data_IF_881676341332
#
_entry.id   IF_881676341332
#
_cell.length_a   1.000
_cell.length_b   1.000
_cell.length_c   1.000
_cell.angle_alpha   90.00
_cell.angle_beta   90.00
_cell.angle_gamma   90.00
#
_symmetry.space_group_name_H-M   'P 1'
#
loop_
_entity.id
_entity.type
_entity.pdbx_description
1 polymer ?
#
# COMPACT_ATOMS: atom_id res chain seq x y z
N UNK A 1 -12.77 -29.44 6.50
CA UNK A 1 -13.06 -29.46 5.22
C UNK A 1 -13.21 -27.85 4.52
N UNK A 2 -12.26 -27.27 3.84
CA UNK A 2 -12.28 -26.46 3.18
C UNK A 2 -13.69 -26.27 1.95
N UNK A 3 -14.21 -25.38 1.95
CA UNK A 3 -15.16 -25.36 0.70
C UNK A 3 -14.26 -25.45 -0.22
N UNK A 4 -14.02 -25.57 -1.91
CA UNK A 4 -13.53 -24.87 -3.00
C UNK A 4 -13.31 -23.52 -3.01
N UNK A 5 -14.21 -22.62 -2.51
CA UNK A 5 -14.23 -21.17 -2.85
C UNK A 5 -13.41 -20.57 -1.49
N UNK A 6 -13.14 -20.99 -0.08
CA UNK A 6 -12.24 -20.58 0.64
C UNK A 6 -11.28 -21.01 0.44
N UNK A 7 -10.23 -22.17 -0.17
CA UNK A 7 -9.22 -22.16 -0.59
C UNK A 7 -8.78 -21.05 -1.28
N UNK A 8 -9.30 -20.70 -2.33
CA UNK A 8 -8.87 -19.36 -2.78
C UNK A 8 -8.73 -17.73 -2.52
N UNK A 9 -9.89 -17.50 -1.01
CA UNK A 9 -9.60 -16.78 -0.92
C UNK A 9 -8.56 -16.39 0.50
N UNK A 10 -7.56 -17.10 0.52
CA UNK A 10 -6.03 -17.61 1.48
C UNK A 10 -5.40 -16.68 0.72
N UNK A 11 -4.76 -15.58 1.70
CA UNK A 11 -3.65 -14.76 1.69
C UNK A 11 -2.53 -15.45 1.53
N UNK A 12 -1.52 -14.85 0.69
CA UNK A 12 -0.72 -16.17 0.25
C UNK A 12 0.70 -15.05 0.33
N UNK A 13 0.66 -13.89 0.72
CA UNK A 13 1.79 -13.50 0.98
C UNK A 13 2.03 -12.11 1.69
N UNK A 14 3.48 -11.47 2.42
CA UNK A 14 3.77 -10.39 3.54
C UNK A 14 3.16 -9.41 3.48
N UNK A 15 2.29 -9.16 2.19
CA UNK A 15 1.43 -7.95 1.44
C UNK A 15 2.69 -6.99 1.35
N UNK A 16 2.03 -5.80 0.63
CA UNK A 16 2.18 -4.68 0.65
C UNK A 16 2.17 -3.60 1.59
N UNK A 17 2.81 -2.94 2.40
CA UNK A 17 2.97 -0.92 2.55
C UNK A 17 2.71 -0.03 2.27
N UNK A 18 1.92 0.36 2.57
CA UNK A 18 1.84 2.14 2.15
C UNK A 18 1.62 2.88 3.32
N UNK A 19 2.17 3.95 3.30
CA UNK A 19 2.53 5.39 4.58
C UNK A 19 1.94 6.38 3.64
N UNK A 20 0.89 7.03 4.08
CA UNK A 20 0.31 7.94 3.32
C UNK A 20 0.32 7.83 1.68
N UNK A 21 -0.13 6.63 0.89
CA UNK A 21 -0.05 6.17 -0.55
C UNK A 21 1.44 6.15 -0.74
N UNK A 22 2.79 6.19 -0.28
CA UNK A 22 3.63 5.59 -0.71
C UNK A 22 3.99 4.26 0.34
N UNK A 23 4.49 3.51 -1.09
CA UNK A 23 4.84 2.09 -0.75
C UNK A 23 6.49 2.04 0.07
N UNK A 24 6.25 2.01 1.41
CA UNK A 24 7.71 1.79 1.75
C UNK A 24 8.30 1.10 1.99
N UNK A 25 8.31 -0.37 1.80
CA UNK A 25 9.47 -1.12 1.47
C UNK A 25 8.53 -2.78 1.55
N UNK A 26 9.05 -3.25 0.86
CA UNK A 26 8.87 -4.90 1.20
C UNK A 26 8.91 -5.39 2.24
N UNK A 27 7.70 -5.90 3.11
CA UNK A 27 7.77 -6.66 4.21
C UNK A 27 8.12 -8.20 4.48
N UNK A 28 8.68 -8.41 5.59
CA UNK A 28 9.43 -9.93 5.77
C UNK A 28 8.93 -9.96 6.74
N UNK A 29 8.49 -11.35 7.67
CA UNK A 29 7.86 -11.98 8.62
C UNK A 29 6.26 -11.71 8.87
N UNK A 30 5.63 -11.99 9.87
CA UNK A 30 4.36 -11.75 10.02
C UNK A 30 3.80 -10.10 10.05
N UNK A 31 3.10 -9.98 9.17
CA UNK A 31 2.53 -8.28 9.46
C UNK A 31 1.53 -9.29 10.33
N UNK A 32 0.83 -8.16 11.08
CA UNK A 32 -0.46 -8.40 12.28
C UNK A 32 -1.45 -7.58 12.00
N UNK A 33 -2.53 -7.67 11.61
CA UNK A 33 -3.36 -6.75 12.28
C UNK A 33 -4.65 -6.87 13.21
N UNK A 34 -5.19 -6.11 14.54
CA UNK A 34 -5.68 -6.80 15.80
C UNK A 34 -6.66 -5.47 15.84
N UNK A 35 -7.78 -5.70 16.31
CA UNK A 35 -8.60 -4.69 16.48
C UNK A 35 -9.53 -5.48 17.82
N UNK A 36 -9.17 -4.42 18.60
CA UNK A 36 -9.82 -5.35 20.33
C UNK A 36 -11.22 -4.35 20.53
N UNK A 37 -12.02 -4.51 20.72
CA UNK A 37 -13.28 -3.62 20.66
C UNK A 37 -13.42 -3.93 22.57
N UNK A 38 -13.86 -2.75 23.13
CA UNK A 38 -13.94 -2.78 24.68
C UNK A 38 -15.75 -2.25 24.90
N UNK A 39 -15.87 -3.35 25.26
CA UNK A 39 -17.69 -3.71 25.55
C UNK A 39 -18.34 -2.91 27.18
N UNK A 40 -19.23 -2.78 27.68
CA UNK A 40 -19.49 -2.05 28.54
C UNK A 40 -21.02 -2.40 28.48
N UNK A 41 -22.29 -3.24 29.17
CA UNK A 41 -23.43 -3.65 29.78
C UNK A 41 -24.00 -2.51 30.04
N UNK A 42 -25.41 -2.09 29.44
CA UNK A 42 -26.11 -1.27 30.00
C UNK A 42 -27.46 -1.87 30.59
N UNK A 43 -27.25 -1.68 32.51
CA UNK A 43 -28.07 -2.14 33.30
C UNK A 43 -29.02 -1.30 33.19
N UNK A 44 -29.96 -2.41 33.63
CA UNK A 44 -31.54 -2.18 33.99
C UNK A 44 -32.01 -2.93 35.49
N UNK A 45 -32.87 -2.36 35.69
CA UNK A 45 -33.04 -3.01 37.42
C UNK A 45 -34.16 -4.38 36.72
N UNK A 46 -33.18 -5.27 37.84
CA UNK A 46 -34.24 -6.52 37.48
C UNK A 46 -33.33 -7.70 36.65
N UNK A 47 -31.74 -6.72 35.90
CA UNK A 47 -31.30 -7.45 35.16
C UNK A 47 -30.36 -8.52 35.69
N UNK A 48 -31.01 -10.14 35.10
CA UNK A 48 -30.18 -11.61 36.10
C UNK A 48 -28.40 -11.40 35.44
N UNK A 49 -27.95 -10.62 34.57
CA UNK A 49 -26.70 -10.68 34.01
C UNK A 49 -26.92 -9.61 32.69
N UNK A 50 -25.63 -10.11 31.77
CA UNK A 50 -25.70 -9.52 30.49
C UNK A 50 -26.72 -9.77 29.62
N UNK A 51 -27.38 -9.32 29.16
CA UNK A 51 -28.81 -9.33 28.18
C UNK A 51 -28.16 -9.11 26.59
N UNK A 52 -28.68 -10.00 25.96
CA UNK A 52 -28.34 -9.48 24.53
C UNK A 52 -29.26 -8.58 23.74
N UNK A 53 -28.27 -7.74 23.19
CA UNK A 53 -28.79 -6.11 22.88
C UNK A 53 -28.29 -5.15 23.77
N UNK A 54 -27.92 -5.72 24.68
CA UNK A 54 -27.72 -4.31 25.84
C UNK A 54 -25.97 -4.27 26.07
N UNK A 55 -25.40 -4.74 25.13
CA UNK A 55 -24.41 -4.14 25.01
C UNK A 55 -23.60 -3.60 24.17
N UNK A 56 -22.71 -2.35 25.16
CA UNK A 56 -22.47 -1.16 24.29
C UNK A 56 -20.95 -1.25 23.68
N UNK A 57 -20.30 -0.69 22.52
CA UNK A 57 -18.85 -0.41 22.32
C UNK A 57 -18.42 0.73 23.09
N UNK A 58 -17.98 1.10 24.02
CA UNK A 58 -17.38 2.06 24.38
C UNK A 58 -15.73 2.36 24.15
N UNK A 59 -15.31 1.28 24.02
CA UNK A 59 -13.62 2.21 23.16
C UNK A 59 -13.73 0.92 22.07
N UNK A 60 -12.91 1.11 20.77
CA UNK A 60 -11.92 0.00 19.73
C UNK A 60 -10.62 0.67 19.77
N UNK A 61 -9.64 -0.37 19.66
CA UNK A 61 -8.01 0.15 19.41
C UNK A 61 -8.09 -1.09 17.97
N UNK A 62 -7.39 -0.43 17.50
CA UNK A 62 -6.59 -1.36 16.16
C UNK A 62 -5.37 -0.93 16.00
N UNK A 63 -4.45 -2.15 15.73
CA UNK A 63 -3.56 -1.75 15.76
C UNK A 63 -2.90 -2.79 14.53
N UNK A 64 -2.06 -2.33 13.64
CA UNK A 64 -0.92 -2.77 12.84
C UNK A 64 0.64 -2.95 12.72
N UNK A 65 0.90 -4.01 13.08
CA UNK A 65 2.45 -4.42 13.19
C UNK A 65 3.11 -4.66 12.09
N UNK A 66 4.14 -4.53 11.06
CA UNK A 66 4.64 -4.22 10.09
C UNK A 66 6.67 -4.53 10.45
N UNK A 67 6.85 -5.45 9.53
CA UNK A 67 8.63 -5.61 9.68
C UNK A 67 8.59 -5.26 8.18
N UNK A 68 9.28 -4.17 8.12
CA UNK A 68 9.63 -3.60 6.86
C UNK A 68 11.60 -4.03 6.64
N UNK A 69 11.64 -4.51 5.37
CA UNK A 69 13.07 -4.79 5.02
C UNK A 69 13.59 -3.60 4.24
N UNK A 70 14.81 -3.38 5.31
CA UNK A 70 15.32 -1.96 5.27
C UNK A 70 15.12 -0.66 5.64
N UNK A 71 16.87 0.13 6.03
CA UNK A 71 16.15 0.71 7.21
C UNK A 71 16.28 2.30 6.21
N UNK A 72 15.44 2.66 5.36
CA UNK A 72 15.40 4.04 5.44
C UNK A 72 14.85 5.22 6.08
N UNK A 73 15.57 6.43 6.22
CA UNK A 73 15.54 7.97 7.12
C UNK A 73 14.07 7.82 7.23
N UNK A 74 13.33 7.82 5.94
CA UNK A 74 11.92 8.04 5.68
C UNK A 74 11.34 7.18 7.32
N UNK A 75 11.68 5.62 6.41
CA UNK A 75 11.08 4.86 8.03
C UNK A 75 11.46 4.70 9.22
N UNK A 76 12.89 5.71 9.65
CA UNK A 76 12.86 5.73 10.96
C UNK A 76 12.48 6.77 11.37
N UNK A 77 11.82 8.03 10.48
CA UNK A 77 11.09 9.03 11.11
C UNK A 77 9.88 8.59 11.49
N UNK A 78 9.21 7.57 10.90
CA UNK A 78 7.80 7.23 11.20
C UNK A 78 8.20 5.97 12.19
N UNK A 79 8.98 5.45 13.10
CA UNK A 79 8.92 4.64 13.67
C UNK A 79 9.13 5.62 15.62
N UNK A 80 9.45 6.95 15.19
CA UNK A 80 9.62 7.93 16.47
C UNK A 80 9.14 9.25 15.98
N UNK A 81 7.82 8.90 16.41
CA UNK A 81 7.15 10.46 15.86
C UNK A 81 7.48 11.61 16.55
N UNK A 82 7.72 12.77 16.27
CA UNK A 82 8.35 13.82 16.99
C UNK A 82 9.35 14.17 16.68
N UNK A 83 10.42 13.40 15.77
CA UNK A 83 11.78 13.37 15.82
C UNK A 83 11.59 14.22 14.23
N UNK A 84 12.73 15.70 14.84
CA UNK A 84 12.75 16.47 13.97
C UNK A 84 14.10 16.02 12.81
N UNK A 85 13.72 15.96 11.35
CA UNK A 85 14.87 16.03 10.05
C UNK A 85 15.30 17.05 9.38
N UNK A 86 16.61 17.16 9.72
CA UNK A 86 17.60 17.95 9.54
C UNK A 86 18.28 17.98 8.67
N UNK A 87 18.76 18.12 7.26
CA UNK A 87 19.26 17.75 6.56
C UNK A 87 20.16 16.32 6.31
N UNK A 88 19.15 15.13 6.82
CA UNK A 88 19.65 13.86 6.98
C UNK A 88 19.74 13.27 8.23
N UNK A 89 19.91 14.28 9.19
CA UNK A 89 20.03 14.04 10.81
C UNK A 89 18.72 13.97 11.60
N UNK A 90 18.45 12.71 12.11
CA UNK A 90 17.49 12.71 12.96
C UNK A 90 17.93 12.85 14.36
N UNK A 91 16.94 14.12 14.79
CA UNK A 91 17.39 14.31 16.53
C UNK A 91 15.59 14.55 16.62
N UNK A 92 15.72 13.58 17.67
CA UNK A 92 14.95 13.52 19.20
C UNK A 92 14.98 14.27 20.05
N UNK A 93 14.22 14.79 21.15
CA UNK A 93 14.12 15.16 22.33
C UNK A 93 13.10 16.13 22.48
N UNK A 94 13.41 16.34 24.08
CA UNK A 94 12.07 17.44 24.59
C UNK A 94 10.75 17.09 24.55
N UNK A 95 9.91 17.44 25.25
CA UNK A 95 8.47 17.52 25.81
C UNK A 95 7.96 18.30 24.53
N UNK A 96 6.95 17.41 23.82
CA UNK A 96 5.73 18.33 22.75
C UNK A 96 4.62 17.36 22.57
N UNK A 97 3.73 18.06 21.96
CA UNK A 97 2.36 17.54 21.86
C UNK A 97 2.84 16.81 20.50
N UNK A 98 2.03 15.80 20.13
CA UNK A 98 2.17 15.29 19.04
C UNK A 98 1.21 15.87 18.03
N UNK A 99 1.77 16.35 16.53
CA UNK A 99 1.26 17.48 15.93
C UNK A 99 0.27 16.66 14.94
N UNK A 100 -0.72 17.07 14.21
CA UNK A 100 -1.69 16.19 13.34
C UNK A 100 -1.18 16.09 12.28
N UNK A 101 0.35 16.58 11.71
CA UNK A 101 1.19 16.23 10.39
C UNK A 101 2.11 14.88 10.94
N UNK A 102 2.17 14.46 12.10
CA UNK A 102 2.69 13.20 12.61
C UNK A 102 1.79 11.33 12.76
N UNK A 103 0.32 11.99 12.56
CA UNK A 103 -0.58 10.69 12.21
C UNK A 103 -0.74 10.57 10.55
N UNK A 104 -0.61 9.29 10.73
CA UNK A 104 -0.08 8.94 8.84
C UNK A 104 -1.82 7.91 8.99
N UNK A 105 -2.10 7.61 7.46
CA UNK A 105 -2.94 6.48 7.00
C UNK A 105 -1.91 5.50 6.51
N UNK A 106 -2.23 4.24 7.54
CA UNK A 106 -1.65 2.94 7.10
C UNK A 106 -2.25 2.42 6.58
N UNK A 107 -1.63 1.64 5.46
CA UNK A 107 -2.40 0.57 4.44
C UNK A 107 -1.51 -1.02 4.55
N UNK A 108 -2.35 -1.95 4.64
CA UNK A 108 -1.73 -3.20 4.79
C UNK A 108 -2.44 -3.78 3.43
N UNK A 109 -1.84 -4.18 2.35
CA UNK A 109 -2.46 -4.69 0.83
C UNK A 109 -1.81 -5.94 0.94
N UNK A 110 -2.82 -7.52 0.64
CA UNK A 110 -2.42 -8.58 0.99
C UNK A 110 -3.29 -9.31 -0.71
N UNK A 111 -1.93 -10.26 -1.37
CA UNK A 111 -2.54 -10.64 -2.06
C UNK A 111 -3.19 -12.36 -1.93
N UNK A 112 -4.42 -12.81 -2.47
CA UNK A 112 -5.15 -14.00 -2.04
C UNK A 112 -4.68 -14.97 -3.43
N UNK A 113 -5.03 -16.04 -3.21
CA UNK A 113 -4.85 -17.29 -4.25
C UNK A 113 -5.15 -17.15 -5.47
N UNK A 114 -6.79 -16.07 -5.47
CA UNK A 114 -7.60 -16.37 -6.65
C UNK A 114 -6.98 -14.87 -7.56
N UNK A 115 -6.37 -14.01 -6.94
CA UNK A 115 -5.72 -12.55 -7.36
C UNK A 115 -6.24 -11.50 -6.84
N UNK A 116 -7.24 -11.60 -6.00
CA UNK A 116 -8.14 -10.61 -5.81
C UNK A 116 -7.11 -9.69 -4.72
N UNK A 117 -7.06 -8.75 -3.78
CA UNK A 117 -6.47 -8.50 -3.07
C UNK A 117 -7.72 -7.92 -1.43
N UNK A 118 -7.29 -8.02 -0.53
CA UNK A 118 -7.48 -7.46 0.49
C UNK A 118 -6.52 -6.30 0.90
N UNK A 119 -6.66 -5.14 1.41
CA UNK A 119 -6.85 -3.31 1.79
C UNK A 119 -7.00 -3.62 3.34
N UNK A 120 -6.18 -4.00 4.35
CA UNK A 120 -6.40 -2.97 5.69
C UNK A 120 -6.03 -1.56 5.85
N UNK A 121 -6.77 -0.98 5.88
CA UNK A 121 -6.14 0.13 6.19
C UNK A 121 -6.69 0.73 7.55
N UNK A 122 -5.73 1.63 7.86
CA UNK A 122 -5.68 2.48 9.45
C UNK A 122 -6.07 3.48 9.82
N UNK A 123 -6.58 4.66 10.09
CA UNK A 123 -6.93 5.82 10.26
C UNK A 123 -6.15 6.74 11.30
N UNK A 124 -5.28 7.70 11.14
CA UNK A 124 -4.69 8.92 12.30
C UNK A 124 -3.84 8.07 12.93
N UNK A 125 -3.15 6.93 12.41
CA UNK A 125 -2.57 5.51 12.92
C UNK A 125 -0.81 6.39 13.30
N UNK A 126 -0.36 6.55 14.33
CA UNK A 126 0.80 6.62 15.29
C UNK A 126 1.65 5.66 15.53
N UNK A 127 2.81 5.64 15.16
CA UNK A 127 4.08 4.57 16.29
C UNK A 127 4.41 4.72 17.08
N UNK A 128 3.58 3.62 18.04
CA UNK A 128 4.14 3.64 19.72
C UNK A 128 5.10 2.60 20.18
N UNK A 129 5.67 1.90 19.23
CA UNK A 129 6.75 1.08 20.39
C UNK A 129 7.98 1.75 20.15
N UNK A 130 8.39 2.58 19.47
CA UNK A 130 9.71 3.73 19.37
C UNK A 130 10.43 2.76 18.50
N UNK A 131 11.62 2.83 18.32
CA UNK A 131 13.28 2.29 17.39
C UNK A 131 13.40 1.55 18.41
N UNK A 132 13.68 0.06 17.88
CA UNK A 132 14.79 -0.46 18.33
C UNK A 132 15.45 -1.46 17.26
N UNK A 133 16.76 -1.22 17.05
CA UNK A 133 17.64 -1.33 16.34
C UNK A 133 18.51 -2.28 16.54
N UNK A 134 18.67 -4.14 15.89
CA UNK A 134 19.63 -4.70 16.51
C UNK A 134 20.68 -5.10 15.43
N UNK A 135 21.66 -4.98 15.22
CA UNK A 135 23.01 -5.13 14.52
C UNK A 135 23.46 -6.13 14.32
N UNK A 136 23.52 -7.42 13.50
CA UNK A 136 24.35 -8.59 13.85
C UNK A 136 25.20 -9.30 12.56
N UNK A 137 25.97 -9.60 12.92
CA UNK A 137 27.15 -10.44 11.15
C UNK A 137 26.25 -11.02 10.68
N UNK A 138 25.33 -11.77 10.87
CA UNK A 138 25.07 -12.79 10.78
C UNK A 138 23.27 -13.31 9.87
N UNK A 139 22.52 -11.65 10.49
CA UNK A 139 21.19 -11.62 10.62
C UNK A 139 20.91 -9.98 10.00
N UNK A 140 19.89 -9.82 9.34
CA UNK A 140 19.72 -8.61 8.32
C UNK A 140 18.87 -8.16 9.23
N UNK A 141 19.06 -7.05 9.67
CA UNK A 141 18.01 -5.72 10.91
C UNK A 141 16.91 -5.85 9.84
N UNK A 142 16.10 -6.36 10.49
CA UNK A 142 14.52 -6.24 10.65
C UNK A 142 13.59 -5.19 12.12
N UNK A 143 13.10 -3.70 11.34
CA UNK A 143 12.59 -2.88 11.95
C UNK A 143 11.27 -3.31 12.48
N UNK A 144 10.80 -3.38 13.29
CA UNK A 144 9.73 -3.53 13.92
C UNK A 144 8.58 -2.18 14.01
N UNK A 145 7.81 -1.95 13.35
CA UNK A 145 6.77 -0.69 13.53
C UNK A 145 5.36 -1.01 13.92
N UNK A 146 5.20 -0.63 14.58
CA UNK A 146 3.76 -0.86 15.43
C UNK A 146 2.71 0.35 15.48
N UNK A 147 1.83 0.51 14.47
CA UNK A 147 1.07 1.60 14.71
C UNK A 147 -0.67 1.12 15.19
N UNK A 148 -0.84 2.48 16.14
CA UNK A 148 -2.08 2.36 16.51
C UNK A 148 -3.07 3.16 15.94
N UNK A 149 -4.34 2.78 15.91
CA UNK A 149 -5.51 4.07 14.91
C UNK A 149 -5.46 4.74 16.07
N UNK A 150 -6.19 6.33 15.54
CA UNK A 150 -6.59 7.31 16.71
C UNK A 150 -7.62 7.63 15.85
N UNK A 151 -8.59 8.22 16.86
CA UNK A 151 -10.28 8.67 16.26
C UNK A 151 -9.71 10.02 15.96
N UNK A 152 -10.56 10.28 14.92
CA UNK A 152 -10.92 11.61 15.12
C UNK A 152 -11.31 13.00 15.48
N UNK A 153 -10.89 14.05 16.38
CA UNK A 153 -11.23 14.61 16.94
C UNK A 153 -12.44 15.55 16.31
N UNK A 154 -12.68 15.40 15.44
CA UNK A 154 -13.59 16.57 14.51
C UNK A 154 -14.60 15.61 14.17
N UNK A 155 -14.62 14.06 14.18
CA UNK A 155 -15.63 13.40 13.77
C UNK A 155 -15.35 12.25 14.48
N UNK A 156 -15.76 11.94 16.03
CA UNK A 156 -15.74 10.94 16.70
C UNK A 156 -16.21 9.06 15.70
N UNK A 157 -17.01 9.62 15.21
CA UNK A 157 -18.18 8.61 14.43
C UNK A 157 -17.44 7.78 12.84
N UNK A 158 -16.07 8.65 12.45
CA UNK A 158 -15.42 8.29 11.40
C UNK A 158 -14.72 6.74 11.62
N UNK A 159 -14.48 5.88 11.36
CA UNK A 159 -14.10 4.51 11.19
C UNK A 159 -12.36 4.92 11.58
N UNK A 160 -12.12 3.92 12.77
CA UNK A 160 -10.73 4.16 13.06
C UNK A 160 -9.84 3.11 11.89
N UNK A 161 -10.50 2.04 11.11
CA UNK A 161 -10.07 1.32 10.58
C UNK A 161 -10.78 0.89 9.52
N UNK A 162 -10.49 0.41 7.81
CA UNK A 162 -11.22 -0.35 7.36
C UNK A 162 -10.61 -1.67 6.48
N UNK A 163 -11.61 -2.69 6.37
CA UNK A 163 -10.82 -3.60 5.74
C UNK A 163 -11.75 -3.76 4.59
N UNK A 164 -11.19 -3.61 2.96
CA UNK A 164 -11.65 -3.69 2.17
C UNK A 164 -11.35 -5.18 1.39
N UNK A 165 -12.34 -6.11 1.00
CA UNK A 165 -12.60 -6.90 0.22
C UNK A 165 -12.34 -7.13 -1.12
N UNK A 166 -12.10 -7.96 -1.88
CA UNK A 166 -12.00 -7.67 -3.54
C UNK A 166 -11.60 -6.27 -4.09
N UNK A 167 -10.62 -5.47 -3.91
CA UNK A 167 -10.59 -4.80 -4.11
C UNK A 167 -9.53 -4.85 -5.64
N UNK A 168 -10.41 -4.88 -6.80
CA UNK A 168 -9.68 -5.03 -8.17
C UNK A 168 -8.68 -3.66 -7.87
N UNK A 169 -7.44 -4.53 -8.24
CA UNK A 169 -6.18 -3.14 -8.34
C UNK A 169 -6.70 -2.21 -9.34
N UNK A 170 -6.84 -1.29 -9.11
CA UNK A 170 -7.01 -0.35 -10.08
C UNK A 170 -6.55 -0.40 -11.50
N UNK A 171 -7.03 -0.28 -12.80
CA UNK A 171 -6.14 -0.68 -13.69
C UNK A 171 -6.53 0.22 -14.80
N UNK A 172 -5.36 0.77 -15.32
CA UNK A 172 -5.34 1.33 -16.75
C UNK A 172 -5.63 0.71 -17.82
N UNK A 173 -5.84 1.54 -19.20
CA UNK A 173 -5.76 1.42 -20.38
C UNK A 173 -4.88 2.30 -21.02
N UNK A 174 -3.32 1.44 -21.11
CA UNK A 174 -2.28 2.66 -21.81
C UNK A 174 -2.26 2.15 -23.77
N UNK A 175 -2.57 3.14 -23.74
CA UNK A 175 -2.24 3.50 -25.58
C UNK A 175 -0.84 4.79 -25.66
N UNK A 176 -0.12 3.63 -26.44
CA UNK A 176 0.82 3.98 -27.04
C UNK A 176 0.87 4.71 -28.33
N UNK A 177 0.70 6.11 -28.89
CA UNK A 177 0.76 5.98 -30.39
C UNK A 177 2.03 6.51 -30.87
N UNK A 178 2.39 5.83 -32.03
CA UNK A 178 3.90 5.99 -32.68
C UNK A 178 3.65 6.55 -34.07
N UNK A 179 4.54 7.87 -33.89
CA UNK A 179 4.65 8.32 -35.26
C UNK A 179 6.46 8.37 -35.53
N UNK A 180 6.08 8.96 -37.14
CA UNK A 180 7.82 8.17 -37.86
C UNK A 180 8.27 7.07 -38.38
N UNK A 181 7.64 6.04 -37.37
CA UNK A 181 7.84 4.60 -38.62
C UNK A 181 7.33 4.31 -39.82
N UNK A 182 7.33 2.96 -40.52
CA UNK A 182 6.76 2.92 -41.86
C UNK A 182 5.34 1.77 -41.11
N UNK A 183 5.31 2.01 -40.01
CA UNK A 183 3.44 0.91 -39.53
C UNK A 183 4.10 -0.56 -39.12
N UNK A 184 5.34 -0.83 -38.81
CA UNK A 184 5.80 -2.41 -38.76
C UNK A 184 5.77 -2.32 -36.83
N UNK A 185 5.91 -1.08 -36.44
CA UNK A 185 6.84 -1.37 -34.78
C UNK A 185 6.19 -2.08 -33.98
N UNK A 186 6.84 -2.71 -32.35
CA UNK A 186 6.55 -3.42 -31.86
C UNK A 186 6.50 -2.75 -30.81
N UNK A 187 5.76 -2.90 -29.40
CA UNK A 187 5.47 -2.24 -27.91
C UNK A 187 5.67 -3.60 -27.31
N UNK A 188 6.70 -3.05 -26.22
CA UNK A 188 6.96 -4.40 -24.99
C UNK A 188 7.01 -3.44 -23.93
N UNK A 189 5.40 -3.97 -23.03
CA UNK A 189 5.27 -3.50 -22.02
C UNK A 189 4.62 -4.63 -21.16
N UNK A 190 4.90 -3.99 -19.65
CA UNK A 190 4.14 -4.66 -18.72
C UNK A 190 4.33 -6.50 -18.70
N UNK A 191 5.27 -6.95 -19.82
CA UNK A 191 5.94 -8.21 -19.59
C UNK A 191 4.90 -8.89 -20.77
N UNK A 192 4.52 -8.02 -21.65
CA UNK A 192 3.19 -8.35 -23.13
C UNK A 192 4.01 -7.89 -23.89
N UNK A 193 3.95 -8.40 -25.37
CA UNK A 193 4.24 -7.13 -26.43
C UNK A 193 3.00 -7.13 -27.76
N UNK A 194 2.92 -5.92 -28.13
CA UNK A 194 2.08 -5.68 -28.96
C UNK A 194 2.48 -5.05 -29.99
N UNK A 195 1.85 -5.54 -31.59
CA UNK A 195 2.26 -4.89 -32.65
C UNK A 195 1.53 -3.43 -32.45
N UNK A 196 2.25 -2.73 -33.42
CA UNK A 196 1.37 -1.65 -34.04
C UNK A 196 -0.19 -1.98 -34.75
N UNK A 197 -1.36 -1.00 -34.83
CA UNK A 197 -2.27 -0.94 -35.56
C UNK A 197 -2.27 0.58 -35.85
N UNK A 198 -2.08 1.07 -36.70
CA UNK A 198 -2.81 2.16 -37.43
C UNK A 198 -2.27 3.38 -36.60
N UNK A 199 -0.59 3.42 -36.31
CA UNK A 199 0.08 3.90 -35.34
C UNK A 199 -0.17 4.00 -33.82
N UNK A 200 -0.97 3.01 -33.52
CA UNK A 200 -1.24 2.63 -32.30
C UNK A 200 -1.34 1.25 -31.43
N UNK A 201 -0.48 1.28 -30.19
CA UNK A 201 -0.40 -0.04 -29.88
C UNK A 201 -1.61 0.22 -28.25
N UNK A 202 -2.37 -0.74 -28.04
CA UNK A 202 -3.24 -0.21 -26.98
C UNK A 202 -3.03 -1.62 -26.03
N UNK A 203 -2.67 -1.36 -24.34
CA UNK A 203 -2.88 -2.22 -23.23
C UNK A 203 -4.01 -1.86 -22.48
N UNK A 204 -4.79 -2.91 -22.50
CA UNK A 204 -5.76 -2.78 -21.33
C UNK A 204 -5.46 -3.80 -20.04
N UNK A 205 -5.80 -2.99 -18.63
CA UNK A 205 -5.76 -3.73 -17.43
C UNK A 205 -4.64 -3.57 -16.81
N UNK A 206 -3.77 -2.71 -17.44
CA UNK A 206 -2.67 -2.50 -16.83
C UNK A 206 -2.27 -2.29 -15.42
N UNK A 207 -2.47 -2.71 -14.23
CA UNK A 207 -2.16 -2.53 -12.53
C UNK A 207 -1.89 -0.86 -12.67
N UNK A 208 -1.90 0.24 -11.87
CA UNK A 208 -1.12 1.30 -11.52
C UNK A 208 0.69 0.85 -11.15
N UNK A 209 1.31 2.27 -11.42
CA UNK A 209 2.53 1.61 -10.93
C UNK A 209 3.48 2.66 -11.33
N UNK A 210 4.14 3.75 -10.90
CA UNK A 210 5.12 4.52 -11.48
C UNK A 210 6.64 3.96 -12.02
N UNK A 211 6.77 4.32 -12.93
CA UNK A 211 8.31 4.63 -13.67
C UNK A 211 8.41 2.89 -14.66
N UNK A 212 6.94 2.84 -15.01
CA UNK A 212 6.93 1.47 -15.94
C UNK A 212 8.02 1.20 -17.12
N UNK A 213 8.62 0.26 -17.09
CA UNK A 213 9.33 0.30 -18.68
C UNK A 213 8.59 0.04 -19.94
N UNK A 214 9.22 0.33 -21.02
CA UNK A 214 8.75 0.03 -21.82
C UNK A 214 9.66 0.36 -23.26
N UNK A 215 9.63 -0.97 -23.78
CA UNK A 215 10.43 -0.58 -25.44
C UNK A 215 9.55 -0.34 -26.75
N UNK A 216 9.72 0.20 -27.42
CA UNK A 216 9.58 0.17 -28.51
C UNK A 216 10.19 0.28 -29.67
N UNK A 217 10.11 -1.11 -30.95
CA UNK A 217 10.76 -1.40 -32.07
C UNK A 217 10.72 -1.64 -33.19
N UNK A 218 11.24 -1.10 -33.84
CA UNK A 218 10.60 -1.30 -35.65
C UNK A 218 12.02 -1.62 -36.44
N UNK A 219 11.55 -2.45 -37.35
CA UNK A 219 13.00 -2.92 -38.54
C UNK A 219 13.17 -1.01 -39.60
N UNK A 220 14.45 -0.99 -39.40
CA UNK A 220 15.16 0.14 -40.20
C UNK A 220 15.16 1.53 -38.97
N UNK A 221 14.67 1.12 -37.83
CA UNK A 221 14.59 2.59 -36.88
C UNK A 221 15.09 2.10 -35.73
N UNK A 222 15.65 3.19 -35.24
CA UNK A 222 16.25 3.19 -33.49
C UNK A 222 15.45 2.45 -32.59
N UNK A 223 15.46 1.81 -31.71
CA UNK A 223 15.04 1.39 -30.54
C UNK A 223 14.74 2.31 -29.42
N UNK A 224 13.09 2.50 -29.06
CA UNK A 224 13.10 3.49 -27.94
C UNK A 224 12.93 3.01 -26.62
N UNK A 225 13.82 3.16 -25.75
CA UNK A 225 13.61 2.67 -24.24
C UNK A 225 13.20 3.90 -23.47
N UNK A 226 12.30 3.67 -22.88
CA UNK A 226 11.89 4.69 -21.49
C UNK A 226 11.10 4.08 -20.71
N UNK A 227 9.88 4.98 -19.56
CA UNK A 227 9.32 4.34 -18.94
C UNK A 227 7.84 5.61 -18.75
N UNK A 228 6.97 5.08 -17.73
CA UNK A 228 5.34 5.01 -18.14
C UNK A 228 5.18 5.32 -16.66
N UNK A 229 4.59 6.84 -15.75
CA UNK A 229 3.67 6.43 -14.84
C UNK A 229 2.24 5.82 -15.03
N UNK A 230 1.79 5.18 -14.60
CA UNK A 230 0.06 4.47 -14.97
C UNK A 230 -0.29 4.95 -13.79
N UNK A 231 -1.51 5.94 -13.61
CA UNK A 231 -1.86 6.10 -12.28
C UNK A 231 -3.50 6.62 -12.61
N UNK A 232 -3.63 7.12 -13.89
CA UNK A 232 -5.12 6.81 -14.43
C UNK A 232 -5.74 5.80 -14.97
N UNK A 233 -7.29 6.03 -15.14
CA UNK A 233 -7.75 4.82 -15.77
C UNK A 233 -7.46 4.66 -17.47
N UNK A 234 -6.98 5.82 -18.02
CA UNK A 234 -6.20 5.82 -19.38
C UNK A 234 -5.05 6.97 -19.30
N UNK A 235 -4.10 5.86 -20.15
CA UNK A 235 -2.83 6.81 -20.24
C UNK A 235 -2.57 6.87 -21.37
N UNK A 236 -1.55 8.06 -22.16
CA UNK A 236 -0.87 8.29 -23.42
C UNK A 236 0.31 8.40 -23.49
N UNK A 237 1.08 7.56 -24.33
CA UNK A 237 1.92 7.67 -24.35
C UNK A 237 2.56 7.84 -25.50
N UNK A 238 3.40 8.94 -26.15
CA UNK A 238 3.24 9.59 -27.35
C UNK A 238 5.35 9.38 -27.66
N UNK A 239 5.66 8.36 -28.58
CA UNK A 239 6.89 7.58 -29.19
C UNK A 239 6.94 7.44 -30.45
N UNK A 240 8.04 8.43 -30.59
CA UNK A 240 8.77 8.85 -32.17
C UNK A 240 9.60 8.16 -32.69
N UNK A 241 9.43 7.48 -33.65
CA UNK A 241 10.49 6.19 -34.35
C UNK A 241 11.88 7.69 -35.47
N UNK A 242 13.00 6.92 -35.31
CA UNK A 242 13.70 8.12 -36.02
C UNK A 242 14.71 6.65 -36.80
N UNK A 243 14.64 6.77 -38.09
CA UNK A 243 15.40 6.35 -38.89
C UNK A 243 16.66 5.71 -38.38
N UNK A 244 17.41 4.67 -38.78
CA UNK A 244 18.54 4.31 -38.00
C UNK A 244 19.57 4.52 -38.99
#
# INVERSE_FOLDING_TARGET
MLVSGQVEKILLDTGAVYIDGQLIAPCEGDNSFVVTPEYRDIPYNGMPGPTKGLKRVIRETAVLTIHPKGLTQAMLQYAIPGVANVAGVLSGGGRRVIEDTEYHTVQLIGNTKDGSTKVITIHNALANNGLSLTMSEDTESVLELVFEASYDPTDLTSPIYEIEEDVAAATSTVTFTITGGSGGATVKFAGRTVAESNGTAVFAGIVYGENRPYEVHEAGYTSVYSSVTVDGATEAVSVTMVGA
#
